data_IF_262309445080
#
_entry.id   IF_262309445080
#
_cell.length_a   1.000
_cell.length_b   1.000
_cell.length_c   1.000
_cell.angle_alpha   90.00
_cell.angle_beta   90.00
_cell.angle_gamma   90.00
#
_symmetry.space_group_name_H-M   'P 1'
#
loop_
_entity.id
_entity.type
_entity.pdbx_description
1 polymer ?
#
# COMPACT_ATOMS: atom_id res chain seq x y z
N UNK A 1 3.76 1.62 6.70
CA UNK A 1 3.82 0.90 5.31
C UNK A 1 2.91 -0.82 5.12
N UNK A 2 1.47 -0.86 5.35
CA UNK A 2 0.51 -1.68 4.83
C UNK A 2 -0.43 -0.94 4.27
N UNK A 3 -0.75 0.49 4.85
CA UNK A 3 -1.61 1.26 3.51
C UNK A 3 -0.76 1.67 2.39
N UNK A 4 0.19 1.64 2.40
CA UNK A 4 1.75 1.34 1.24
C UNK A 4 1.06 0.06 -0.07
N UNK A 5 1.40 -0.74 0.72
CA UNK A 5 1.05 -1.91 0.06
C UNK A 5 -0.31 -2.05 -0.43
N UNK A 6 -1.46 -2.08 0.17
CA UNK A 6 -2.77 -2.09 -0.45
C UNK A 6 -2.73 -0.69 -1.29
N UNK A 7 -2.11 0.44 -1.39
CA UNK A 7 -2.28 1.72 -2.32
C UNK A 7 -1.48 0.79 -3.84
N UNK A 8 -0.29 0.38 -3.33
CA UNK A 8 0.44 -0.53 -4.79
C UNK A 8 -0.41 -1.56 -5.09
N UNK A 9 -1.21 -2.18 -4.66
CA UNK A 9 -1.87 -3.73 -4.75
C UNK A 9 -0.25 -4.83 -4.19
N UNK A 10 0.41 -4.78 -3.33
CA UNK A 10 1.46 -5.21 -3.18
C UNK A 10 1.01 -6.81 -2.26
N UNK A 11 0.24 -7.78 -3.42
CA UNK A 11 -0.60 -8.99 -3.30
C UNK A 11 0.56 -10.18 -2.37
N UNK A 12 1.88 -9.67 -2.22
CA UNK A 12 2.87 -10.49 -1.70
C UNK A 12 3.89 -9.86 -0.39
N UNK A 13 2.78 -8.74 0.11
CA UNK A 13 3.42 -7.90 1.16
C UNK A 13 2.89 -8.34 2.86
N UNK A 14 4.17 -9.29 2.98
CA UNK A 14 3.58 -10.24 4.34
C UNK A 14 4.41 -9.82 5.19
N UNK A 15 4.60 -10.34 6.39
CA UNK A 15 5.08 -10.41 7.68
C UNK A 15 6.81 -9.99 7.77
N UNK A 16 7.66 -11.19 6.32
CA UNK A 16 8.79 -11.91 6.70
C UNK A 16 9.67 -10.55 5.51
N UNK A 17 8.73 -9.75 4.72
CA UNK A 17 8.81 -8.61 4.00
C UNK A 17 9.44 -7.22 5.32
N UNK A 18 9.74 -7.79 6.53
CA UNK A 18 10.01 -6.36 7.61
C UNK A 18 11.47 -7.52 8.08
N UNK A 19 12.22 -6.41 8.69
CA UNK A 19 13.40 -6.62 8.97
C UNK A 19 13.88 -5.85 9.86
N UNK A 20 14.61 -6.02 11.36
CA UNK A 20 14.68 -5.26 11.91
C UNK A 20 16.32 -5.45 11.80
N UNK A 21 17.04 -4.14 12.09
CA UNK A 21 18.39 -3.41 12.44
C UNK A 21 19.08 -3.54 13.70
N UNK A 22 19.85 -4.32 14.42
CA UNK A 22 20.10 -4.49 15.37
C UNK A 22 21.88 -3.79 15.56
N UNK A 23 21.56 -2.73 16.43
CA UNK A 23 22.69 -1.65 16.62
C UNK A 23 23.38 -2.12 17.82
N UNK A 24 24.78 -1.47 18.07
CA UNK A 24 25.21 -1.55 19.50
C UNK A 24 24.12 -1.00 20.60
N UNK A 25 24.54 -1.39 21.93
CA UNK A 25 23.82 -1.36 22.80
C UNK A 25 22.62 -1.91 22.81
N UNK A 26 22.06 -2.69 21.75
CA UNK A 26 20.57 -3.03 21.89
C UNK A 26 19.85 -2.51 20.65
N UNK A 27 20.22 -1.27 20.79
CA UNK A 27 19.79 -0.23 19.53
C UNK A 27 18.65 -1.22 18.64
N UNK A 28 17.60 -0.86 17.77
CA UNK A 28 17.07 -0.95 16.73
C UNK A 28 16.51 -0.45 15.81
N UNK A 29 16.21 -0.67 14.85
CA UNK A 29 15.27 0.26 13.79
C UNK A 29 14.37 -0.93 12.71
N UNK A 30 13.44 -0.36 12.30
CA UNK A 30 13.32 -0.90 11.17
C UNK A 30 14.34 -0.90 9.77
N UNK A 31 14.56 -1.84 8.95
CA UNK A 31 15.02 -1.84 7.74
C UNK A 31 14.55 -0.64 6.72
N UNK A 32 14.82 -1.07 5.75
CA UNK A 32 13.96 -0.09 4.66
C UNK A 32 12.92 -1.15 3.91
N UNK A 33 11.85 -0.77 3.39
CA UNK A 33 10.85 -1.64 2.91
C UNK A 33 11.59 -2.50 1.86
N UNK A 34 11.60 -3.38 1.19
CA UNK A 34 12.21 -4.65 0.30
C UNK A 34 11.03 -5.81 0.14
N UNK A 35 11.65 -6.03 -1.69
CA UNK A 35 10.47 -7.34 -2.00
C UNK A 35 8.97 -6.48 -2.02
N UNK A 36 8.83 -4.94 -3.00
CA UNK A 36 7.56 -4.73 -2.67
C UNK A 36 7.05 -4.91 -4.46
N UNK A 37 6.14 -5.62 -4.65
CA UNK A 37 6.16 -5.75 -6.12
C UNK A 37 4.40 -4.99 -6.50
N UNK A 38 4.26 -4.26 -7.18
CA UNK A 38 3.00 -3.90 -7.69
C UNK A 38 2.21 -5.02 -8.10
N UNK A 39 0.42 -5.84 -7.99
CA UNK A 39 -0.21 -6.06 -8.97
C UNK A 39 -0.61 -5.73 -10.02
N UNK A 40 -0.92 -3.87 -9.99
CA UNK A 40 -1.38 -3.09 -11.01
C UNK A 40 -0.95 -3.34 -11.96
N UNK A 41 0.39 -3.62 -12.81
CA UNK A 41 0.32 -3.99 -14.70
C UNK A 41 -0.49 -5.49 -14.77
N UNK A 42 -0.83 -6.47 -13.77
CA UNK A 42 -1.07 -7.50 -14.39
C UNK A 42 -2.64 -7.80 -13.83
N UNK A 43 -3.73 -6.58 -13.04
CA UNK A 43 -4.82 -6.59 -12.95
C UNK A 43 -5.93 -6.42 -14.15
N UNK A 44 -6.71 -7.49 -14.63
CA UNK A 44 -7.85 -6.45 -15.41
C UNK A 44 -8.71 -7.87 -15.76
N UNK A 45 -9.26 -7.83 -16.74
CA UNK A 45 -9.83 -9.06 -17.38
C UNK A 45 -9.49 -9.68 -18.25
N UNK A 46 -8.00 -9.69 -18.70
CA UNK A 46 -8.02 -10.58 -20.30
C UNK A 46 -7.51 -11.84 -19.78
N UNK A 47 -7.19 -12.77 -20.35
CA UNK A 47 -6.80 -14.17 -20.14
C UNK A 47 -5.97 -14.19 -19.76
N UNK A 48 -4.87 -13.38 -19.47
CA UNK A 48 -3.75 -13.17 -18.61
C UNK A 48 -3.27 -12.33 -16.79
N UNK A 49 -4.74 -12.18 -16.69
CA UNK A 49 -4.94 -11.21 -15.97
C UNK A 49 -5.62 -11.31 -14.81
N UNK A 50 -5.49 -10.99 -13.76
CA UNK A 50 -5.94 -11.24 -12.11
C UNK A 50 -6.96 -10.14 -12.28
N UNK A 51 -8.10 -11.35 -12.13
CA UNK A 51 -9.55 -10.11 -11.52
C UNK A 51 -9.46 -9.42 -10.35
N UNK A 52 -9.46 -8.23 -10.26
CA UNK A 52 -9.35 -7.02 -9.14
C UNK A 52 -10.02 -7.66 -7.91
N UNK A 53 -11.61 -8.60 -8.29
CA UNK A 53 -12.25 -8.82 -6.47
C UNK A 53 -11.48 -10.11 -6.37
N UNK A 54 -10.01 -10.42 -7.23
CA UNK A 54 -9.14 -12.20 -6.67
C UNK A 54 -8.23 -11.29 -5.48
N UNK A 55 -7.59 -10.33 -6.23
CA UNK A 55 -6.74 -9.62 -5.28
C UNK A 55 -6.63 -9.22 -3.81
N UNK A 56 -5.65 -10.32 -3.18
CA UNK A 56 -5.60 -9.69 -1.37
C UNK A 56 -3.83 -9.29 -1.24
N UNK A 57 -4.58 -8.76 -0.09
CA UNK A 57 -3.03 -8.82 0.15
C UNK A 57 -2.59 -9.91 1.13
N UNK A 58 -1.44 -10.49 1.85
CA UNK A 58 -0.86 -11.29 2.32
C UNK A 58 -1.24 -11.25 3.51
N UNK A 59 -1.31 -10.16 4.62
CA UNK A 59 -2.03 -9.58 5.67
C UNK A 59 -2.83 -8.65 5.70
N UNK A 60 -4.50 -8.99 6.57
CA UNK A 60 -5.13 -8.79 6.77
C UNK A 60 -5.30 -7.32 7.18
N UNK A 61 -5.97 -6.34 7.06
CA UNK A 61 -6.75 -5.15 7.61
C UNK A 61 -7.47 -5.50 8.61
N UNK A 62 -7.62 -5.38 9.59
CA UNK A 62 -8.18 -5.94 11.04
C UNK A 62 -9.08 -4.40 11.41
N UNK A 63 -9.97 -5.02 11.36
CA UNK A 63 -11.61 -3.98 11.96
C UNK A 63 -12.62 -5.01 12.64
N UNK A 64 -13.80 -5.33 12.21
CA UNK A 64 -15.33 -6.06 12.75
C UNK A 64 -14.56 -7.23 12.51
N UNK A 65 -14.02 -7.60 11.37
CA UNK A 65 -13.37 -8.74 10.36
C UNK A 65 -11.95 -8.52 9.88
N UNK A 66 -11.49 -9.55 9.53
CA UNK A 66 -10.19 -9.22 8.88
C UNK A 66 -10.42 -9.11 7.63
N UNK A 67 -9.83 -8.34 6.84
CA UNK A 67 -10.10 -7.83 5.44
C UNK A 67 -9.29 -8.26 4.87
N UNK A 68 -8.64 -9.10 3.39
CA UNK A 68 -7.93 -9.37 2.77
C UNK A 68 -8.14 -9.04 1.31
N UNK A 69 -9.11 -8.69 0.66
CA UNK A 69 -9.63 -8.55 -0.27
C UNK A 69 -9.08 -6.76 -0.60
N UNK A 70 -8.47 -6.05 -1.59
CA UNK A 70 -8.04 -5.29 -1.47
C UNK A 70 -9.30 -4.21 -1.98
N UNK A 71 -10.76 -4.44 -2.93
CA UNK A 71 -11.26 -3.81 -3.43
C UNK A 71 -12.25 -3.74 -2.03
N UNK A 72 -12.90 -4.33 -1.15
CA UNK A 72 -13.54 -4.46 0.41
C UNK A 72 -12.70 -3.82 1.62
N UNK A 73 -11.35 -2.91 1.20
CA UNK A 73 -10.73 -2.67 2.43
C UNK A 73 -11.14 -0.87 1.82
N UNK A 74 -11.57 -0.16 2.52
CA UNK A 74 -12.29 1.15 2.94
C UNK A 74 -11.47 1.76 4.25
N UNK A 75 -11.54 3.24 3.92
CA UNK A 75 -11.36 4.50 4.95
C UNK A 75 -11.30 3.84 6.25
N UNK A 76 -12.41 3.19 6.82
CA UNK A 76 -13.06 3.27 7.71
C UNK A 76 -12.61 1.68 8.31
N UNK A 77 -11.66 0.87 7.90
CA UNK A 77 -11.23 -0.53 7.91
C UNK A 77 -9.52 -0.10 8.74
N UNK A 78 -9.07 1.01 7.86
CA UNK A 78 -7.85 1.04 8.18
C UNK A 78 -7.90 2.03 9.76
N UNK A 79 -8.44 2.89 10.13
CA UNK A 79 -9.01 3.61 11.08
C UNK A 79 -8.79 2.67 12.30
N UNK A 80 -9.67 1.73 12.53
CA UNK A 80 -10.07 0.52 13.17
C UNK A 80 -8.83 -0.54 13.45
N UNK A 81 -8.30 -0.34 12.51
CA UNK A 81 -7.06 -1.21 12.33
C UNK A 81 -6.12 -0.44 13.16
N UNK A 82 -5.86 0.54 13.10
CA UNK A 82 -5.06 1.43 13.89
C UNK A 82 -5.56 1.67 15.39
N UNK A 83 -6.78 1.80 15.69
CA UNK A 83 -7.20 1.85 16.67
C UNK A 83 -6.64 0.32 17.08
N UNK A 84 -6.42 -0.75 16.78
CA UNK A 84 -6.41 -2.67 17.08
C UNK A 84 -4.77 -2.40 17.77
N UNK A 85 -4.12 -1.25 16.51
CA UNK A 85 -2.37 -1.65 16.82
C UNK A 85 -2.07 -0.97 17.48
N UNK A 86 -3.08 -0.13 18.64
CA UNK A 86 -2.30 0.88 19.48
C UNK A 86 -2.59 2.12 19.17
N UNK A 87 -2.86 2.73 17.83
CA UNK A 87 -2.98 3.95 17.59
C UNK A 87 -4.37 4.93 17.96
N UNK A 88 -4.65 5.98 18.36
CA UNK A 88 -5.39 7.14 18.36
C UNK A 88 -6.27 6.74 16.68
N UNK A 89 -7.81 6.92 16.90
CA UNK A 89 -8.30 7.41 15.67
C UNK A 89 -7.66 8.87 14.86
N UNK A 90 -7.48 9.78 15.75
CA UNK A 90 -6.72 11.09 15.34
C UNK A 90 -5.50 10.74 14.98
N UNK A 91 -4.43 9.89 15.09
CA UNK A 91 -3.01 9.36 14.86
C UNK A 91 -3.46 8.69 13.25
N UNK A 92 -4.23 7.82 13.46
CA UNK A 92 -4.26 7.26 12.57
C UNK A 92 -5.31 7.72 10.95
N UNK A 93 -5.83 8.99 11.27
CA UNK A 93 -6.61 9.89 10.54
C UNK A 93 -5.38 10.91 10.14
N UNK A 94 -4.31 10.79 10.63
CA UNK A 94 -3.26 12.39 10.46
C UNK A 94 -2.33 11.55 9.72
N UNK A 95 -2.47 10.12 9.80
CA UNK A 95 -1.26 9.69 8.69
C UNK A 95 -1.79 8.84 7.58
N UNK A 96 -3.51 8.77 7.30
CA UNK A 96 -4.00 8.63 6.19
C UNK A 96 -3.57 10.17 4.87
N UNK A 97 -4.56 11.10 6.07
CA UNK A 97 -4.05 12.74 5.20
C UNK A 97 -2.99 12.75 5.22
N UNK A 98 -1.56 12.67 5.87
CA UNK A 98 -0.40 12.58 5.25
C UNK A 98 -0.10 12.13 3.52
N UNK A 99 -0.44 10.79 3.78
CA UNK A 99 -0.53 9.55 2.73
C UNK A 99 -1.13 10.16 1.45
N UNK A 100 -2.19 10.58 1.45
CA UNK A 100 -2.77 11.35 0.59
C UNK A 100 -2.38 12.47 -0.09
N UNK A 101 -2.30 13.73 0.78
CA UNK A 101 -1.79 15.03 0.48
C UNK A 101 -0.13 14.58 -0.31
N UNK A 102 0.75 13.43 0.14
CA UNK A 102 1.62 13.21 -0.48
C UNK A 102 1.70 12.71 -1.91
N UNK A 103 0.86 11.76 -1.77
CA UNK A 103 0.56 10.99 -2.96
C UNK A 103 1.06 11.28 -4.09
N UNK A 104 0.74 12.54 -4.72
CA UNK A 104 0.75 12.97 -5.97
C UNK A 104 2.32 13.60 -6.31
N UNK A 105 2.76 13.96 -5.22
CA UNK A 105 4.06 14.76 -5.14
C UNK A 105 5.25 13.28 -5.25
N UNK A 106 4.86 12.17 -4.36
CA UNK A 106 5.48 10.80 -4.73
C UNK A 106 5.67 10.16 -6.17
N UNK A 107 4.41 10.35 -6.43
CA UNK A 107 4.16 9.86 -8.53
C UNK A 107 5.02 10.79 -9.12
N UNK A 108 4.84 12.10 -9.03
CA UNK A 108 5.52 12.94 -9.69
C UNK A 108 7.51 12.49 -9.82
N UNK A 109 7.77 12.76 -8.66
CA UNK A 109 9.07 12.61 -8.03
C UNK A 109 9.61 10.83 -8.60
N UNK A 110 8.63 9.85 -8.47
CA UNK A 110 9.17 8.78 -8.91
C UNK A 110 9.14 8.67 -10.45
N UNK A 111 8.01 9.04 -11.27
CA UNK A 111 7.99 9.53 -12.75
C UNK A 111 9.37 10.16 -13.04
N UNK A 112 9.88 11.25 -12.44
CA UNK A 112 10.85 11.70 -12.99
C UNK A 112 12.59 11.09 -12.60
N UNK A 113 12.26 10.22 -11.69
CA UNK A 113 13.52 9.38 -11.69
C UNK A 113 13.80 7.90 -12.52
N UNK A 114 12.52 7.62 -13.50
CA UNK A 114 12.48 6.51 -14.04
C UNK A 114 13.63 6.21 -15.32
N UNK A 115 14.15 5.75 -15.29
CA UNK A 115 15.28 5.74 -16.82
C UNK A 115 14.10 5.73 -18.05
N UNK A 116 14.74 6.38 -19.47
CA UNK A 116 14.35 6.52 -20.35
C UNK A 116 13.60 5.32 -21.28
N UNK A 117 14.68 4.50 -21.19
CA UNK A 117 13.65 2.92 -21.45
C UNK A 117 12.88 2.39 -20.52
N UNK A 118 12.08 2.43 -19.80
CA UNK A 118 11.69 2.07 -18.79
C UNK A 118 10.13 1.84 -19.23
N UNK A 119 9.26 0.85 -19.59
CA UNK A 119 8.16 0.53 -19.91
C UNK A 119 7.24 1.73 -19.43
N UNK A 120 6.76 2.48 -20.03
CA UNK A 120 5.70 3.49 -19.49
C UNK A 120 4.74 2.90 -18.85
N UNK A 121 4.30 1.91 -19.98
CA UNK A 121 2.36 1.78 -19.79
C UNK A 121 3.00 1.08 -18.17
N UNK A 122 4.23 -0.04 -18.05
CA UNK A 122 3.96 -0.36 -16.61
C UNK A 122 3.51 0.41 -15.46
N UNK A 123 4.98 1.61 -15.35
CA UNK A 123 4.89 3.15 -14.69
C UNK A 123 3.35 2.99 -14.25
N UNK A 124 2.54 3.41 -15.15
CA UNK A 124 1.76 4.04 -15.66
C UNK A 124 0.38 3.57 -14.91
N UNK A 125 0.36 1.63 -15.07
CA UNK A 125 -0.80 1.07 -14.17
C UNK A 125 -0.31 0.93 -13.17
N UNK A 126 0.64 1.45 -12.32
CA UNK A 126 0.70 1.21 -11.19
C UNK A 126 0.56 2.58 -10.55
N UNK A 127 1.14 3.98 -11.27
CA UNK A 127 0.64 5.29 -11.14
C UNK A 127 -0.93 5.36 -10.82
N UNK A 128 -1.80 5.01 -11.62
CA UNK A 128 -2.87 4.90 -11.68
C UNK A 128 -3.80 4.17 -10.67
N UNK A 129 -3.29 3.40 -10.28
CA UNK A 129 -3.72 2.12 -9.66
C UNK A 129 -3.65 2.60 -7.89
N UNK A 130 -2.28 3.51 -7.51
CA UNK A 130 -1.94 4.48 -6.42
C UNK A 130 -2.89 5.63 -6.52
N UNK A 131 -3.23 6.27 -7.64
CA UNK A 131 -4.52 6.97 -7.59
C UNK A 131 -5.87 7.00 -7.23
N UNK A 132 -6.23 5.87 -7.70
CA UNK A 132 -7.52 5.13 -7.51
C UNK A 132 -7.58 5.16 -6.16
N UNK A 133 -6.47 4.47 -5.65
CA UNK A 133 -6.66 4.02 -3.92
C UNK A 133 -6.31 4.88 -2.89
N UNK A 134 -5.63 6.38 -3.18
CA UNK A 134 -5.81 7.47 -2.86
C UNK A 134 -7.28 8.12 -3.28
N UNK A 135 -7.57 8.62 -4.21
CA UNK A 135 -9.22 8.24 -4.09
C UNK A 135 -10.10 8.12 -2.85
N UNK A 136 -9.94 6.76 -2.92
CA UNK A 136 -10.53 5.94 -2.29
C UNK A 136 -10.23 6.04 -0.66
N UNK A 137 -9.23 6.13 -0.07
CA UNK A 137 -8.85 7.04 1.35
C UNK A 137 -8.88 8.25 1.55
N UNK A 138 -9.16 8.87 0.62
CA UNK A 138 -9.83 10.66 0.79
C UNK A 138 -11.80 10.34 1.13
N UNK A 139 -12.54 9.36 0.75
CA UNK A 139 -13.62 8.84 1.01
C UNK A 139 -13.45 8.98 2.89
N UNK A 140 -15.23 9.57 2.78
CA UNK A 140 -15.33 9.58 4.61
C UNK A 140 -16.40 8.63 4.25
#
# INVERSE_FOLDING_TARGET
>A
TQIIFWMMAATDGHAKNFSISIGPQGRYHLTPNYDVLSAWPVIGHGNNQISWQKCKLAMAVRGSSNYYQIYRIQRRHWIRHGEITGLSKQQTEAMIEEIIARTPGVIERVSGLLPDQFPQQLAESIFDGMRQQCRRLAEK
#
